data_IF_670228758298
#
_entry.id   IF_670228758298
#
_cell.length_a   1.000
_cell.length_b   1.000
_cell.length_c   1.000
_cell.angle_alpha   90.00
_cell.angle_beta   90.00
_cell.angle_gamma   90.00
#
_symmetry.space_group_name_H-M   'P 1'
#
loop_
_entity.id
_entity.type
_entity.pdbx_description
1 polymer ?
#
# COMPACT_ATOMS: atom_id res chain seq x y z
N UNK A 1 28.62 -5.35 2.07
CA UNK A 1 27.70 -5.15 1.14
C UNK A 1 26.31 -5.83 1.29
N UNK A 2 26.55 -6.72 2.33
CA UNK A 2 24.97 -7.34 2.84
C UNK A 2 24.01 -6.55 2.98
N UNK A 3 24.20 -5.16 3.16
CA UNK A 3 23.10 -4.51 3.82
C UNK A 3 21.88 -4.04 2.22
N UNK A 4 22.55 -3.94 1.16
CA UNK A 4 21.94 -3.77 -0.12
C UNK A 4 21.19 -4.63 -0.72
N UNK A 5 21.44 -5.97 -0.01
CA UNK A 5 20.79 -6.91 -0.90
C UNK A 5 19.87 -7.23 -0.06
N UNK A 6 19.85 -7.23 1.22
CA UNK A 6 18.46 -7.45 2.56
C UNK A 6 17.67 -6.73 1.96
N UNK A 7 18.20 -4.96 1.54
CA UNK A 7 16.95 -3.95 1.46
C UNK A 7 15.95 -4.40 0.49
N UNK A 8 16.69 -4.71 -0.91
CA UNK A 8 16.39 -5.26 -1.72
C UNK A 8 15.09 -5.97 -1.84
N UNK A 9 15.89 -7.21 -1.16
CA UNK A 9 14.61 -8.50 -0.92
C UNK A 9 13.67 -8.47 0.13
N UNK A 10 13.35 -7.24 1.09
CA UNK A 10 12.31 -6.80 1.57
C UNK A 10 11.69 -5.64 0.46
N UNK A 11 11.74 -4.88 0.10
CA UNK A 11 11.57 -4.12 -0.99
C UNK A 11 10.31 -5.27 -2.28
N UNK A 12 10.83 -5.92 -2.87
CA UNK A 12 10.43 -7.15 -3.68
C UNK A 12 9.47 -8.26 -2.85
N UNK A 13 9.24 -8.54 -1.59
CA UNK A 13 8.38 -9.35 -1.02
C UNK A 13 7.23 -8.16 -0.44
N UNK A 14 7.29 -7.23 0.00
CA UNK A 14 6.49 -5.98 0.49
C UNK A 14 5.96 -5.61 -1.21
N UNK A 15 6.26 -5.12 -2.27
CA UNK A 15 6.18 -5.14 -3.64
C UNK A 15 5.04 -6.56 -4.11
N UNK A 16 5.53 -7.82 -4.09
CA UNK A 16 4.68 -8.91 -4.52
C UNK A 16 3.59 -9.47 -3.42
N UNK A 17 3.46 -9.04 -2.01
CA UNK A 17 2.03 -8.78 -0.89
C UNK A 17 1.52 -7.98 -1.22
N UNK A 18 1.81 -6.79 -1.66
CA UNK A 18 0.89 -5.86 -2.11
C UNK A 18 -0.06 -6.10 -2.96
N UNK A 19 1.18 -6.43 -4.15
CA UNK A 19 0.05 -6.62 -5.57
C UNK A 19 -1.23 -8.06 -5.65
N UNK A 20 -0.32 -9.27 -4.78
CA UNK A 20 -0.85 -10.62 -4.94
C UNK A 20 -2.33 -10.67 -3.97
N UNK A 21 -1.85 -10.39 -3.13
CA UNK A 21 -2.72 -10.09 -1.41
C UNK A 21 -3.52 -8.90 -1.34
N UNK A 22 -3.42 -7.62 -0.97
CA UNK A 22 -3.58 -6.32 -0.66
C UNK A 22 -4.27 -5.45 -1.73
N UNK A 23 -3.92 -5.58 -3.04
CA UNK A 23 -5.19 -5.00 -4.15
C UNK A 23 -6.16 -5.76 -4.50
N UNK A 24 -5.79 -7.40 -4.28
CA UNK A 24 -6.96 -8.03 -4.51
C UNK A 24 -8.31 -7.92 -3.60
N UNK A 25 -8.13 -7.66 -2.51
CA UNK A 25 -8.87 -7.98 -1.47
C UNK A 25 -9.53 -5.90 -1.42
N UNK A 26 -8.70 -5.24 -1.99
CA UNK A 26 -9.14 -3.70 -2.40
C UNK A 26 -10.01 -3.60 -3.42
N UNK A 27 -9.82 -4.65 -4.36
CA UNK A 27 -10.48 -4.20 -5.42
C UNK A 27 -11.80 -5.04 -5.52
N UNK A 28 -11.76 -6.50 -4.36
CA UNK A 28 -13.28 -6.73 -4.23
C UNK A 28 -14.26 -5.52 -3.24
N UNK A 29 -13.81 -4.55 -2.55
CA UNK A 29 -14.52 -3.31 -1.82
C UNK A 29 -14.69 -2.23 -3.32
N UNK A 30 -14.20 -2.49 -4.46
CA UNK A 30 -14.46 -1.46 -5.90
C UNK A 30 -13.57 -0.67 -5.58
N UNK A 31 -11.94 -0.75 -4.52
CA UNK A 31 -11.03 0.55 -4.50
C UNK A 31 -10.14 -0.18 -5.53
N UNK A 32 -8.82 0.61 -5.58
CA UNK A 32 -7.83 0.70 -5.99
C UNK A 32 -6.51 1.10 -5.66
N UNK A 33 -5.47 0.23 -5.38
CA UNK A 33 -4.36 0.62 -4.32
C UNK A 33 -3.21 -0.13 -5.54
N UNK A 34 -1.92 0.75 -5.81
CA UNK A 34 -0.84 0.40 -6.09
C UNK A 34 0.64 0.49 -5.28
N UNK A 35 1.51 -0.35 -5.41
CA UNK A 35 2.74 -0.11 -4.45
C UNK A 35 3.47 0.76 -5.08
N UNK A 36 4.19 2.12 -4.83
CA UNK A 36 4.92 2.83 -4.96
C UNK A 36 6.76 3.40 -4.44
N UNK A 37 6.66 2.53 -3.41
CA UNK A 37 7.96 2.34 -2.96
C UNK A 37 7.93 1.87 -1.36
N UNK A 38 9.19 0.78 -1.08
CA UNK A 38 8.88 0.70 0.97
C UNK A 38 10.83 0.66 1.69
N UNK A 39 10.84 2.03 2.25
CA UNK A 39 12.18 2.58 2.50
C UNK A 39 11.93 2.73 3.78
N UNK A 40 12.91 2.24 4.97
CA UNK A 40 12.83 2.91 5.81
C UNK A 40 11.67 2.33 7.27
N UNK A 41 11.05 1.42 6.49
CA UNK A 41 9.83 1.01 7.19
C UNK A 41 8.42 1.89 6.99
N UNK A 42 8.90 2.82 5.96
CA UNK A 42 7.55 3.32 4.84
C UNK A 42 7.33 2.51 3.94
N UNK A 43 6.02 2.51 3.92
CA UNK A 43 5.06 2.13 2.87
C UNK A 43 4.16 3.20 2.08
N UNK A 44 4.85 3.67 0.85
CA UNK A 44 4.16 4.15 0.17
C UNK A 44 3.11 3.94 -0.96
N UNK A 45 1.27 4.15 -0.73
CA UNK A 45 0.74 3.40 -1.55
C UNK A 45 0.10 4.36 -2.44
N UNK A 46 -0.50 3.81 -3.62
CA UNK A 46 -0.59 4.72 -4.15
C UNK A 46 -2.31 4.47 -4.62
N UNK A 47 -2.95 5.37 -4.02
CA UNK A 47 -4.71 5.25 -3.95
C UNK A 47 -5.22 5.79 -5.27
N UNK A 48 -6.19 4.95 -6.24
CA UNK A 48 -7.14 5.76 -7.15
C UNK A 48 -8.89 5.75 -7.14
N UNK A 49 -9.40 6.45 -8.19
CA UNK A 49 -10.85 5.75 -8.38
C UNK A 49 -11.45 6.29 -6.50
N UNK A 50 -12.38 5.34 -6.71
CA UNK A 50 -13.13 5.72 -5.40
C UNK A 50 -12.72 5.72 -4.36
N UNK A 51 -11.23 4.87 -3.77
CA UNK A 51 -10.45 5.24 -2.83
C UNK A 51 -9.15 6.62 -2.72
N UNK A 52 -9.29 6.99 -3.37
CA UNK A 52 -8.95 8.59 -3.82
C UNK A 52 -9.99 9.46 -3.03
N UNK A 53 -11.04 9.09 -2.71
CA UNK A 53 -12.29 10.43 -2.38
C UNK A 53 -12.74 9.58 -0.59
N UNK A 54 -12.12 8.33 -0.80
CA UNK A 54 -12.87 7.61 0.56
C UNK A 54 -12.29 8.55 1.98
N UNK A 55 -13.39 8.51 2.61
CA UNK A 55 -13.18 9.32 3.77
C UNK A 55 -12.67 8.38 5.16
N UNK A 56 -12.44 6.95 4.88
CA UNK A 56 -12.38 6.07 6.27
C UNK A 56 -10.88 5.50 5.45
N UNK A 57 -10.23 6.37 4.36
CA UNK A 57 -9.19 5.47 3.92
C UNK A 57 -8.03 5.72 5.22
N UNK A 58 -8.07 6.37 6.11
CA UNK A 58 -7.11 5.68 7.21
C UNK A 58 -7.04 4.36 7.96
N UNK A 59 -8.92 4.07 7.64
CA UNK A 59 -9.07 2.99 8.49
C UNK A 59 -8.55 1.99 7.36
N UNK A 60 -8.67 1.82 6.02
CA UNK A 60 -8.12 1.26 5.61
C UNK A 60 -6.10 0.93 5.39
N UNK A 61 -5.54 2.10 5.66
CA UNK A 61 -4.14 2.19 5.89
C UNK A 61 -4.01 1.39 7.10
N UNK A 62 -4.53 1.53 8.17
CA UNK A 62 -4.67 0.79 10.04
C UNK A 62 -4.78 -1.05 9.22
N UNK A 63 -6.19 -0.96 8.26
CA UNK A 63 -6.35 -2.51 8.31
C UNK A 63 -4.67 -3.10 7.66
N UNK A 64 -4.56 -2.64 6.82
CA UNK A 64 -3.39 -2.96 5.70
C UNK A 64 -2.35 -2.94 6.63
N UNK A 65 -2.15 -1.82 7.42
CA UNK A 65 -1.14 -2.01 8.63
C UNK A 65 -1.30 -3.53 9.64
N UNK A 66 -2.14 -3.93 10.02
CA UNK A 66 -2.27 -4.91 10.96
C UNK A 66 -2.45 -6.03 9.76
N UNK A 67 -2.55 -6.03 8.85
CA UNK A 67 -2.30 -7.26 8.20
C UNK A 67 -0.99 -7.93 7.72
N UNK A 68 -0.02 -7.23 7.62
CA UNK A 68 0.93 -6.85 7.29
C UNK A 68 2.00 -7.19 8.33
N UNK A 69 1.70 -6.38 9.71
CA UNK A 69 1.91 -7.31 10.58
C UNK A 69 1.58 -8.47 11.27
N UNK A 70 0.54 -8.93 10.82
CA UNK A 70 0.35 -10.42 11.18
C UNK A 70 0.91 -11.33 10.06
N UNK A 71 1.05 -10.80 9.06
CA UNK A 71 1.35 -11.94 7.89
C UNK A 71 2.81 -11.88 7.76
N UNK A 72 3.53 -10.77 7.71
CA UNK A 72 5.20 -10.66 7.81
C UNK A 72 5.59 -9.86 8.78
N UNK A 73 5.06 -10.42 9.80
CA UNK A 73 5.46 -9.69 11.20
C UNK A 73 6.28 -8.63 11.08
N UNK A 74 6.35 -7.66 10.05
CA UNK A 74 6.78 -6.19 9.84
C UNK A 74 5.95 -5.02 10.33
N UNK A 75 6.71 -3.72 11.50
CA UNK A 75 5.44 -3.16 11.71
C UNK A 75 6.24 -1.82 10.80
N UNK A 76 4.77 -1.42 9.97
CA UNK A 76 5.27 0.00 8.70
C UNK A 76 4.34 0.86 9.01
N UNK A 77 4.41 2.17 8.50
CA UNK A 77 4.09 3.12 8.58
C UNK A 77 3.36 3.29 7.08
N UNK A 78 2.45 3.54 6.89
CA UNK A 78 1.95 3.75 5.57
C UNK A 78 1.83 5.25 4.88
N UNK A 79 2.57 6.01 4.01
CA UNK A 79 1.80 6.81 3.17
C UNK A 79 1.00 6.78 1.90
N UNK A 80 0.00 7.30 2.16
CA UNK A 80 -1.08 7.05 1.32
C UNK A 80 -1.57 8.77 0.47
N UNK A 81 -0.75 7.92 -0.72
CA UNK A 81 -0.99 9.51 -1.91
C UNK A 81 -2.54 9.19 -2.65
N UNK A 82 -3.05 9.91 -2.55
CA UNK A 82 -4.20 9.83 -2.97
C UNK A 82 -4.09 10.65 -4.78
N UNK A 83 -4.19 9.66 -5.64
CA UNK A 83 -4.74 10.52 -7.30
C UNK A 83 -5.99 10.66 -7.53
N UNK A 84 -6.25 11.95 -7.55
CA UNK A 84 -7.74 11.75 -8.20
C UNK A 84 -7.73 11.91 -9.60
N UNK A 85 -8.86 11.64 -10.08
CA UNK A 85 -9.31 10.83 -11.91
C UNK A 85 -9.61 12.37 -12.28
N UNK A 86 -8.91 12.71 -13.27
CA UNK A 86 -8.41 13.78 -14.04
C UNK A 86 -9.82 14.32 -14.50
N UNK A 87 -10.83 13.40 -14.54
CA UNK A 87 -12.31 13.72 -15.08
C UNK A 87 -12.91 14.33 -14.19
N UNK A 88 -12.24 14.64 -12.92
CA UNK A 88 -12.95 15.05 -11.73
C UNK A 88 -12.60 16.78 -11.31
N UNK A 89 -12.30 17.62 -12.08
CA UNK A 89 -11.83 18.66 -12.43
C UNK A 89 -12.85 19.58 -12.83
N UNK A 90 -13.88 19.13 -12.82
CA UNK A 90 -15.05 20.35 -13.21
C UNK A 90 -15.77 20.92 -11.42
#
# INVERSE_FOLDING_TARGET
MEEKTHKLKVEIIMEDYIKNTIAGMIQGDGGWVEFVSFKDNKLTLLFRAECSKCFILDRCCNWIKSRIREDLGQNVEIEAIRKKPFFWET
#
